data_IF_241036719795
#
_entry.id   IF_241036719795
#
_cell.length_a   1.000
_cell.length_b   1.000
_cell.length_c   1.000
_cell.angle_alpha   90.00
_cell.angle_beta   90.00
_cell.angle_gamma   90.00
#
_symmetry.space_group_name_H-M   'P 1'
#
loop_
_entity.id
_entity.type
_entity.pdbx_description
1 polymer ?
#
# COMPACT_ATOMS: atom_id res chain seq x y z
N UNK A 1 2.92 -20.42 10.13
CA UNK A 1 2.51 -18.99 8.99
C UNK A 1 2.15 -19.63 7.52
N UNK A 2 1.46 -18.66 6.70
CA UNK A 2 0.80 -18.99 5.35
C UNK A 2 1.75 -18.86 4.30
N UNK A 3 1.81 -19.66 3.77
CA UNK A 3 2.55 -20.23 2.40
C UNK A 3 1.85 -19.08 1.06
N UNK A 4 2.72 -17.88 0.98
CA UNK A 4 2.31 -17.27 0.00
C UNK A 4 2.45 -17.81 -1.71
N UNK A 5 2.01 -17.71 -2.76
CA UNK A 5 2.28 -18.35 -3.91
C UNK A 5 2.99 -16.78 -4.68
N UNK A 6 4.19 -16.36 -4.94
CA UNK A 6 4.83 -15.58 -5.60
C UNK A 6 5.22 -15.49 -6.73
N UNK A 7 4.46 -14.74 -7.54
CA UNK A 7 5.48 -14.37 -9.02
C UNK A 7 6.61 -13.88 -9.10
N UNK A 8 7.39 -14.97 -9.56
CA UNK A 8 9.10 -15.33 -9.90
C UNK A 8 9.26 -13.71 -11.10
N UNK A 9 8.13 -13.64 -12.10
CA UNK A 9 8.78 -13.39 -13.02
C UNK A 9 8.81 -11.50 -13.04
N UNK A 10 9.37 -10.74 -14.07
CA UNK A 10 9.29 -9.17 -13.45
C UNK A 10 7.51 -8.85 -14.31
N UNK A 11 6.92 -8.41 -13.30
CA UNK A 11 5.44 -8.34 -13.69
C UNK A 11 5.22 -6.92 -13.20
N UNK A 12 6.52 -6.17 -13.08
CA UNK A 12 6.34 -4.88 -12.56
C UNK A 12 5.60 -3.93 -13.77
N UNK A 13 5.08 -2.03 -13.68
CA UNK A 13 4.55 -1.71 -14.65
C UNK A 13 5.63 -0.94 -14.78
N UNK A 14 6.64 -1.28 -14.33
CA UNK A 14 8.16 -0.14 -14.75
C UNK A 14 9.17 -1.55 -15.16
N UNK A 15 10.36 -0.63 -15.45
CA UNK A 15 11.88 -1.75 -16.34
C UNK A 15 11.95 -1.77 -14.89
N UNK A 16 13.17 -2.89 -14.93
CA UNK A 16 13.90 -3.36 -14.33
C UNK A 16 15.41 -2.48 -13.95
N UNK A 17 16.04 -2.25 -13.34
CA UNK A 17 16.63 -1.16 -13.26
C UNK A 17 18.31 -2.55 -12.86
N UNK A 18 19.53 -2.19 -13.69
CA UNK A 18 20.58 -2.14 -14.26
C UNK A 18 21.57 -2.38 -12.63
N UNK A 19 21.41 -1.18 -11.48
CA UNK A 19 21.78 -0.58 -10.64
C UNK A 19 21.78 -1.21 -9.51
N UNK A 20 20.26 -2.00 -8.82
CA UNK A 20 19.92 -2.85 -8.17
C UNK A 20 19.65 -4.23 -8.37
N UNK A 21 19.70 -5.03 -7.25
CA UNK A 21 19.45 -6.54 -6.84
C UNK A 21 17.92 -6.70 -6.69
N UNK A 22 17.30 -7.39 -7.09
CA UNK A 22 15.57 -7.72 -6.46
C UNK A 22 15.70 -9.43 -6.32
N UNK A 23 15.21 -8.96 -5.22
CA UNK A 23 14.11 -10.29 -4.61
C UNK A 23 12.49 -10.04 -4.01
N UNK A 24 12.31 -11.32 -4.60
CA UNK A 24 10.90 -11.51 -3.40
C UNK A 24 12.03 -11.69 -1.64
N UNK A 25 10.87 -11.30 -0.61
CA UNK A 25 10.86 -11.57 0.57
C UNK A 25 9.49 -11.33 1.25
N UNK A 26 9.27 -12.63 2.19
CA UNK A 26 7.90 -12.28 3.10
C UNK A 26 8.39 -11.56 4.31
N UNK A 27 7.49 -11.38 5.35
CA UNK A 27 7.33 -11.48 6.57
C UNK A 27 6.00 -10.99 6.85
N UNK A 28 5.52 -11.44 8.58
CA UNK A 28 4.55 -11.14 8.85
C UNK A 28 4.25 -10.04 10.08
N UNK A 29 3.28 -9.49 10.28
CA UNK A 29 2.79 -8.77 10.85
C UNK A 29 2.49 -9.26 12.23
N UNK A 30 2.10 -8.50 13.56
CA UNK A 30 1.70 -9.15 15.12
C UNK A 30 0.11 -9.33 14.99
N UNK A 31 -0.73 -9.84 14.04
CA UNK A 31 -1.92 -10.01 14.11
C UNK A 31 -1.66 -11.98 12.79
N UNK A 32 -0.56 -12.09 12.26
CA UNK A 32 -0.33 -13.42 12.14
C UNK A 32 -0.49 -13.59 10.52
N UNK A 33 -0.33 -12.20 10.21
CA UNK A 33 -1.05 -12.04 8.41
C UNK A 33 0.91 -12.28 7.46
N UNK A 34 0.63 -12.62 6.99
CA UNK A 34 2.25 -12.41 5.95
C UNK A 34 2.07 -11.76 4.81
N UNK A 35 3.06 -10.60 5.16
CA UNK A 35 3.06 -9.96 3.76
C UNK A 35 4.14 -10.27 2.93
N UNK A 36 3.78 -9.89 1.74
CA UNK A 36 4.80 -10.17 0.33
C UNK A 36 5.38 -8.78 -0.21
N UNK A 37 6.99 -8.84 -0.21
CA UNK A 37 6.83 -7.47 -0.56
C UNK A 37 8.49 -8.10 -1.79
N UNK A 38 8.75 -6.48 -2.23
CA UNK A 38 9.91 -6.72 -2.97
C UNK A 38 11.16 -6.12 -2.58
N UNK A 39 12.26 -6.51 -2.38
CA UNK A 39 13.06 -5.98 -1.47
C UNK A 39 14.38 -5.63 -3.20
N UNK A 40 14.62 -4.76 -2.81
CA UNK A 40 15.90 -3.70 -3.84
C UNK A 40 17.19 -3.61 -2.93
N UNK A 41 18.25 -3.89 -3.44
CA UNK A 41 19.27 -3.22 -2.66
C UNK A 41 20.30 -2.87 -3.51
N UNK A 42 21.01 -1.71 -3.41
CA UNK A 42 22.44 -1.33 -4.59
C UNK A 42 22.63 -1.82 -4.89
N UNK A 43 23.12 -2.53 -5.96
CA UNK A 43 24.19 -3.36 -6.21
C UNK A 43 25.62 -2.86 -6.30
N UNK A 44 26.97 -3.84 -5.49
CA UNK A 44 27.77 -3.50 -5.22
C UNK A 44 28.31 -2.49 -3.93
N UNK A 45 26.96 -2.81 -3.44
CA UNK A 45 27.06 -2.12 -1.66
C UNK A 45 27.73 -2.96 -0.85
N UNK A 46 28.49 -2.18 -0.26
CA UNK A 46 29.18 -2.90 1.11
C UNK A 46 29.09 -2.17 2.31
N UNK A 47 29.04 -2.71 3.38
CA UNK A 47 28.74 -2.40 5.04
C UNK A 47 27.00 -2.67 4.98
N UNK A 48 26.40 -1.70 6.05
CA UNK A 48 25.32 -1.63 6.28
C UNK A 48 24.71 -0.50 5.82
N UNK A 49 23.29 -0.43 5.39
CA UNK A 49 23.12 0.57 4.74
C UNK A 49 21.38 1.09 5.32
N UNK A 50 21.32 2.65 5.21
CA UNK A 50 20.35 3.13 5.25
C UNK A 50 19.39 2.08 4.51
N UNK A 51 17.64 2.54 4.93
CA UNK A 51 16.84 1.34 4.49
C UNK A 51 15.24 2.07 4.53
N UNK A 52 14.40 1.81 3.86
CA UNK A 52 13.39 2.39 3.49
C UNK A 52 11.91 1.30 3.42
N UNK A 53 11.18 1.39 4.23
CA UNK A 53 10.21 0.43 3.61
C UNK A 53 8.80 1.57 2.72
N UNK A 54 8.36 0.80 1.68
CA UNK A 54 7.39 1.59 1.04
C UNK A 54 6.19 0.80 0.58
N UNK A 55 4.83 1.40 1.30
CA UNK A 55 3.58 1.30 0.31
C UNK A 55 2.65 2.39 -0.23
N UNK A 56 1.69 1.63 -0.83
CA UNK A 56 0.40 2.81 -0.96
C UNK A 56 0.69 2.07 -3.30
N UNK A 57 -0.36 3.26 -3.80
CA UNK A 57 -1.48 3.93 -2.75
C UNK A 57 -2.63 2.81 -2.45
N UNK A 58 -3.89 3.32 -1.62
CA UNK A 58 -4.83 2.73 -1.76
C UNK A 58 -5.43 1.62 -2.92
N UNK A 59 -5.75 0.43 -3.17
CA UNK A 59 -6.06 -0.38 -3.85
C UNK A 59 -5.35 -0.56 -4.59
N UNK A 60 -3.87 0.23 -4.81
CA UNK A 60 -2.61 -0.57 -5.67
C UNK A 60 -1.87 -2.13 -5.11
N UNK A 61 -0.79 -2.05 -5.78
CA UNK A 61 -0.39 -2.96 -5.42
C UNK A 61 0.98 -2.62 -5.65
N UNK A 62 2.26 -3.72 -4.77
CA UNK A 62 3.53 -3.10 -4.75
C UNK A 62 4.33 -3.10 -6.46
N UNK A 63 3.80 -3.90 -7.42
CA UNK A 63 4.40 -3.78 -8.99
C UNK A 63 3.71 -2.78 -9.34
N UNK A 64 2.88 -1.29 -9.02
CA UNK A 64 2.84 -0.24 -9.05
C UNK A 64 3.93 0.71 -8.41
N UNK A 65 3.21 1.97 -8.10
CA UNK A 65 4.21 3.31 -8.50
C UNK A 65 5.15 3.11 -6.66
N UNK A 66 4.35 2.07 -5.79
CA UNK A 66 5.25 1.73 -4.54
C UNK A 66 6.88 1.08 -4.96
N UNK A 67 6.95 0.28 -6.20
CA UNK A 67 7.22 -0.34 -6.02
C UNK A 67 8.76 0.54 -6.69
N UNK A 68 8.23 1.34 -8.17
CA UNK A 68 9.17 2.10 -8.53
C UNK A 68 9.88 2.76 -7.53
N UNK A 69 8.88 3.67 -7.02
CA UNK A 69 9.61 4.60 -5.46
C UNK A 69 10.41 3.56 -5.01
N UNK A 70 10.70 2.64 -4.67
CA UNK A 70 11.11 1.94 -4.00
C UNK A 70 12.09 1.28 -4.91
N UNK A 71 12.37 0.95 -6.19
CA UNK A 71 13.32 0.85 -6.79
C UNK A 71 14.41 2.16 -6.67
N UNK A 72 13.67 3.03 -7.13
CA UNK A 72 14.37 4.75 -6.90
C UNK A 72 15.39 5.15 -5.81
N UNK A 73 14.81 4.78 -4.90
CA UNK A 73 15.33 4.57 -3.95
C UNK A 73 16.97 3.82 -3.51
N UNK A 74 16.47 3.12 -3.83
CA UNK A 74 18.02 2.06 -3.98
C UNK A 74 19.03 2.35 -4.86
N UNK A 75 18.25 2.74 -5.87
CA UNK A 75 19.27 3.11 -7.03
C UNK A 75 20.33 4.78 -6.07
N UNK A 76 19.82 5.66 -5.34
CA UNK A 76 19.93 6.03 -4.27
C UNK A 76 20.70 5.75 -3.47
N UNK A 77 21.49 4.37 -2.98
CA UNK A 77 21.87 3.78 -1.94
C UNK A 77 21.20 3.23 -0.75
N UNK A 78 19.89 3.21 -0.64
CA UNK A 78 19.28 2.13 0.13
C UNK A 78 18.80 0.93 -0.35
N UNK A 79 18.83 0.31 1.08
CA UNK A 79 18.07 -0.67 1.32
C UNK A 79 16.94 -0.63 0.87
N UNK A 80 15.46 -1.24 0.33
CA UNK A 80 14.53 -0.92 0.10
C UNK A 80 13.48 -2.16 -0.09
N UNK A 81 12.43 -2.08 0.94
CA UNK A 81 11.36 -2.66 0.35
C UNK A 81 10.44 -1.98 -0.25
N UNK A 82 9.30 -2.39 -0.98
CA UNK A 82 8.00 -2.09 -1.18
C UNK A 82 6.93 -3.66 -1.44
N UNK A 83 5.98 -3.16 -0.11
CA UNK A 83 5.53 -4.48 0.15
C UNK A 83 3.87 -3.98 -0.21
N UNK A 84 3.07 -5.33 -0.39
CA UNK A 84 1.79 -5.01 -0.47
C UNK A 84 1.58 -5.29 0.89
N UNK A 85 0.19 -4.55 1.51
CA UNK A 85 -0.39 -4.40 2.77
C UNK A 85 -1.58 -5.76 2.81
N UNK A 86 -1.58 -6.18 3.91
CA UNK A 86 -2.22 -7.31 4.77
C UNK A 86 -3.43 -7.16 4.01
N UNK A 87 -4.14 -8.22 3.22
CA UNK A 87 -5.68 -8.46 1.82
C UNK A 87 -5.18 -7.90 0.86
N UNK A 88 -4.53 -7.55 0.29
CA UNK A 88 -4.10 -7.14 -0.57
C UNK A 88 -2.74 -7.56 -1.30
N UNK A 89 -2.74 -7.86 -3.43
CA UNK A 89 -1.44 -8.24 -3.77
C UNK A 89 -1.17 -9.96 -3.49
N UNK A 90 -0.50 -9.34 -3.45
CA UNK A 90 0.39 -11.14 -3.06
C UNK A 90 0.65 -11.52 -1.66
N UNK A 91 0.47 -10.60 -0.29
CA UNK A 91 0.27 -10.15 0.99
C UNK A 91 -1.13 -11.25 1.16
N UNK A 92 -1.23 -12.15 2.43
CA UNK A 92 -2.07 -12.68 2.93
C UNK A 92 -3.25 -12.10 3.80
N UNK A 93 -3.89 -12.60 4.06
CA UNK A 93 -5.65 -12.39 4.78
C UNK A 93 -6.54 -12.79 4.19
N UNK A 94 -7.49 -12.47 4.95
CA UNK A 94 -9.14 -12.88 4.75
C UNK A 94 -10.01 -12.48 4.97
N UNK A 95 -11.24 -11.66 4.88
CA UNK A 95 -11.52 -11.79 3.15
C UNK A 95 -10.40 -10.71 2.85
N UNK A 96 -10.19 -10.99 1.26
CA UNK A 96 -9.65 -9.79 0.28
C UNK A 96 -10.23 -8.46 0.41
N UNK A 97 -8.99 -7.13 0.17
CA UNK A 97 -9.23 -5.99 -0.13
C UNK A 97 -9.87 -5.39 1.23
N UNK A 98 -9.89 -5.68 2.35
CA UNK A 98 -9.77 -4.98 3.47
C UNK A 98 -8.87 -3.97 4.09
N UNK A 99 -8.96 -2.89 4.34
CA UNK A 99 -8.57 -1.56 4.69
C UNK A 99 -9.04 -1.24 5.83
N UNK A 100 -7.90 -1.92 6.94
CA UNK A 100 -7.81 -1.21 8.75
C UNK A 100 -6.69 -0.45 8.85
N UNK A 101 -7.13 0.73 9.46
CA UNK A 101 -6.37 1.55 9.84
C UNK A 101 -5.24 1.41 11.16
N UNK A 102 -5.69 0.18 11.76
CA UNK A 102 -4.65 -0.50 12.93
C UNK A 102 -3.56 -1.42 12.72
N UNK A 103 -4.51 -2.24 11.27
CA UNK A 103 -4.04 -3.35 10.73
C UNK A 103 -2.95 -2.86 9.75
N UNK A 104 -2.81 -2.23 8.93
CA UNK A 104 -2.09 -1.38 7.64
C UNK A 104 -0.83 -0.37 8.37
N UNK A 105 -1.48 0.02 9.81
CA UNK A 105 -0.26 0.85 10.58
C UNK A 105 0.61 -0.19 11.06
N UNK A 106 0.14 -1.32 11.77
CA UNK A 106 0.58 -2.42 12.21
C UNK A 106 1.81 -2.92 10.61
N UNK A 107 1.26 -3.06 9.31
CA UNK A 107 1.95 -3.73 8.36
C UNK A 107 3.27 -2.74 7.73
N UNK A 108 3.33 -1.36 8.86
CA UNK A 108 4.32 -0.54 8.43
C UNK A 108 5.53 -1.26 9.35
N UNK A 109 5.22 -1.22 10.68
CA UNK A 109 6.01 -1.56 11.79
C UNK A 109 6.41 -2.74 11.76
N UNK A 110 5.73 -3.76 11.32
CA UNK A 110 6.42 -5.63 10.74
C UNK A 110 7.15 -4.92 9.48
N UNK A 111 6.98 -4.64 8.67
CA UNK A 111 8.27 -3.87 7.65
C UNK A 111 9.74 -3.51 8.24
N UNK A 112 9.49 -2.57 9.56
CA UNK A 112 10.55 -2.01 9.71
C UNK A 112 11.00 -3.40 10.90
N UNK A 113 10.30 -4.23 11.20
CA UNK A 113 10.20 -5.38 12.22
C UNK A 113 11.72 -6.28 11.31
N UNK A 114 10.89 -6.42 9.83
CA UNK A 114 12.05 -6.93 9.23
C UNK A 114 13.49 -6.67 8.98
N UNK A 115 12.96 -5.23 8.14
CA UNK A 115 14.55 -4.39 8.02
C UNK A 115 15.56 -4.59 9.03
N UNK A 116 14.86 -4.09 10.11
CA UNK A 116 16.01 -3.92 11.16
C UNK A 116 16.73 -5.33 11.96
N UNK A 117 16.56 -6.66 11.31
CA UNK A 117 17.18 -7.58 11.24
C UNK A 117 17.97 -8.07 10.10
N UNK A 118 18.00 -7.30 9.10
CA UNK A 118 18.60 -7.59 8.04
C UNK A 118 20.16 -7.26 8.46
N UNK A 119 21.14 -8.09 8.00
CA UNK A 119 22.19 -8.02 8.35
C UNK A 119 23.07 -6.81 7.37
N UNK A 120 23.07 -6.55 6.35
CA UNK A 120 22.84 -5.40 5.38
C UNK A 120 22.31 -4.30 6.09
N UNK A 121 21.12 -4.21 7.23
CA UNK A 121 20.52 -2.71 7.41
C UNK A 121 21.03 -1.97 8.58
N UNK A 122 21.48 -0.88 8.55
CA UNK A 122 21.88 0.26 9.97
C UNK A 122 20.41 0.09 10.78
N UNK A 123 20.26 -0.32 11.72
CA UNK A 123 18.67 -0.33 12.24
C UNK A 123 18.38 1.32 12.74
N UNK A 124 19.45 2.24 13.05
CA UNK A 124 19.54 3.29 13.49
C UNK A 124 19.36 4.48 12.39
N UNK A 125 19.00 3.95 10.68
CA UNK A 125 18.75 4.84 9.83
C UNK A 125 17.84 3.52 9.05
N UNK A 126 16.63 3.77 9.82
CA UNK A 126 15.20 3.09 8.65
C UNK A 126 13.91 4.30 8.77
N UNK A 127 13.77 5.10 7.88
CA UNK A 127 12.61 5.56 6.93
C UNK A 127 11.42 4.69 6.55
N UNK A 128 9.82 5.40 5.96
CA UNK A 128 9.47 4.44 5.59
C UNK A 128 8.74 5.86 4.83
N UNK A 129 8.53 5.36 3.20
CA UNK A 129 7.35 6.13 2.26
C UNK A 129 6.20 5.58 2.23
N UNK A 130 4.81 6.33 2.84
CA UNK A 130 3.68 5.95 2.34
C UNK A 130 2.65 6.80 1.49
N UNK A 131 2.31 6.09 0.61
CA UNK A 131 1.83 6.89 -0.69
C UNK A 131 0.49 7.10 -0.60
N UNK A 132 -0.51 8.03 -0.90
CA UNK A 132 -1.64 8.63 -1.01
C UNK A 132 -2.54 8.01 0.25
N UNK A 133 -3.58 7.22 0.49
CA UNK A 133 -3.67 6.57 1.77
C UNK A 133 -2.66 6.17 2.36
N UNK A 134 -2.12 5.46 1.93
CA UNK A 134 -0.56 5.08 2.68
C UNK A 134 0.21 6.25 3.05
N UNK A 135 -0.04 7.29 3.27
CA UNK A 135 0.72 8.54 3.87
C UNK A 135 0.09 8.52 5.23
N UNK A 136 -1.24 8.67 5.61
CA UNK A 136 -1.95 8.64 6.72
C UNK A 136 -1.57 7.50 7.79
N UNK A 137 -1.50 6.68 7.09
CA UNK A 137 -0.76 5.30 7.94
C UNK A 137 0.92 5.07 8.00
N UNK A 138 1.57 5.92 7.06
CA UNK A 138 2.92 5.64 7.31
C UNK A 138 3.18 6.99 8.78
N UNK A 139 2.40 8.12 8.73
CA UNK A 139 2.42 9.13 9.68
C UNK A 139 2.17 8.19 11.11
N UNK A 140 0.59 7.49 11.29
CA UNK A 140 0.57 7.02 12.73
C UNK A 140 1.71 5.97 12.38
N UNK A 141 2.29 4.98 12.06
CA UNK A 141 3.38 3.93 12.32
C UNK A 141 4.35 4.99 13.06
N UNK A 142 4.85 6.19 12.25
CA UNK A 142 6.05 7.03 12.59
C UNK A 142 5.53 7.51 14.16
N UNK A 143 4.25 8.11 14.26
CA UNK A 143 4.08 8.60 15.93
C UNK A 143 4.27 7.10 16.63
N UNK A 144 4.11 5.83 16.37
CA UNK A 144 3.94 4.78 17.47
C UNK A 144 5.06 4.38 17.74
N UNK A 145 6.35 3.89 16.44
CA UNK A 145 7.13 3.10 16.76
C UNK A 145 8.76 4.07 16.15
N UNK A 146 9.21 4.41 17.28
CA UNK A 146 10.62 5.40 17.38
C UNK A 146 11.80 4.75 16.63
N UNK A 147 11.30 3.20 16.20
CA UNK A 147 12.49 2.84 14.66
C UNK A 147 12.15 3.84 13.58
N UNK A 148 11.38 4.61 13.67
CA UNK A 148 11.00 5.19 12.09
C UNK A 148 12.43 6.60 12.29
N UNK A 149 13.19 6.73 11.68
CA UNK A 149 14.12 7.84 11.50
C UNK A 149 13.20 9.04 10.66
N UNK A 150 12.58 8.36 9.72
CA UNK A 150 12.20 9.44 8.43
C UNK A 150 11.41 8.51 7.71
N UNK A 151 10.22 9.87 7.91
CA UNK A 151 8.91 9.71 6.88
C UNK A 151 8.37 10.64 5.89
N UNK A 152 8.27 9.88 4.93
CA UNK A 152 7.53 10.60 3.33
C UNK A 152 6.05 10.53 3.31
N UNK A 153 5.51 11.12 3.67
CA UNK A 153 3.58 10.99 3.17
C UNK A 153 3.63 11.79 2.11
N UNK A 154 3.49 10.96 0.50
CA UNK A 154 3.61 11.64 -0.51
C UNK A 154 2.34 11.54 -0.94
N UNK A 155 1.50 12.59 -1.59
CA UNK A 155 0.10 13.27 -2.32
C UNK A 155 -0.98 12.35 -1.09
N UNK A 156 -0.15 12.85 0.11
CA UNK A 156 -0.99 12.17 1.18
C UNK A 156 -2.81 12.56 1.27
N UNK A 157 -3.43 11.00 1.58
CA UNK A 157 -5.24 11.13 2.14
C UNK A 157 -5.40 10.56 3.50
N UNK A 158 -6.00 11.71 4.24
CA UNK A 158 -6.27 11.32 5.47
C UNK A 158 -7.85 10.80 5.10
N UNK A 159 -8.10 9.38 5.22
CA UNK A 159 -8.89 8.64 4.84
C UNK A 159 -10.04 8.54 5.29
N UNK A 160 -9.77 8.75 6.55
CA UNK A 160 -10.90 9.20 7.64
C UNK A 160 -11.70 9.62 7.41
N UNK A 161 -11.29 11.40 7.20
CA UNK A 161 -11.47 12.77 6.67
C UNK A 161 -12.18 12.56 5.60
N UNK A 162 -11.71 11.64 4.56
CA UNK A 162 -12.00 11.41 3.11
C UNK A 162 -13.56 10.68 3.55
N UNK A 163 -13.25 9.46 3.84
CA UNK A 163 -14.58 8.98 4.15
C UNK A 163 -15.91 8.85 4.71
N UNK A 164 -15.63 10.11 5.86
CA UNK A 164 -16.68 10.71 6.35
C UNK A 164 -17.26 12.23 5.78
N UNK A 165 -15.80 12.65 5.43
CA UNK A 165 -16.67 14.03 4.76
C UNK A 165 -16.41 14.50 3.58
N UNK A 166 -16.00 13.25 2.04
CA UNK A 166 -15.96 13.23 0.81
C UNK A 166 -14.84 14.37 0.45
N UNK A 167 -14.76 13.80 -0.29
CA UNK A 167 -13.35 14.90 -1.08
C UNK A 167 -13.41 16.46 -0.74
N UNK A 168 -12.58 17.45 -0.63
CA UNK A 168 -12.47 18.51 0.01
C UNK A 168 -13.53 19.26 1.38
N UNK A 169 -14.13 18.30 1.63
CA UNK A 169 -15.00 18.19 2.68
C UNK A 169 -16.25 18.26 2.27
N UNK A 170 -16.59 18.44 1.13
CA UNK A 170 -17.84 18.51 0.06
C UNK A 170 -19.47 18.09 1.08
N UNK A 171 -19.22 17.06 1.65
CA UNK A 171 -20.01 16.14 2.53
C UNK A 171 -20.39 16.30 3.87
N UNK A 172 -19.14 17.38 4.19
CA UNK A 172 -19.21 17.45 6.11
C UNK A 172 -20.76 17.96 6.15
N UNK A 173 -21.21 17.27 7.18
CA UNK A 173 -22.22 16.86 7.63
C UNK A 173 -22.90 16.01 8.68
N UNK A 174 -23.56 16.40 9.66
CA UNK A 174 -23.45 15.26 10.48
C UNK A 174 -24.78 14.22 9.90
N UNK A 175 -25.82 14.64 9.53
CA UNK A 175 -26.85 13.85 8.91
C UNK A 175 -25.85 13.06 7.92
N UNK A 176 -25.36 13.90 6.73
CA UNK A 176 -24.50 12.98 5.67
C UNK A 176 -23.38 11.83 6.17
N UNK A 177 -22.94 12.23 6.89
CA UNK A 177 -22.02 10.94 7.97
C UNK A 177 -23.32 9.64 8.21
N UNK A 178 -24.06 10.40 9.24
CA UNK A 178 -25.15 9.32 9.93
C UNK A 178 -25.70 8.33 8.13
N UNK A 179 -26.20 9.11 7.63
CA UNK A 179 -26.86 8.00 6.37
C UNK A 179 -25.58 7.45 5.54
N UNK A 180 -24.41 7.64 5.81
CA UNK A 180 -23.58 6.90 5.27
C UNK A 180 -23.56 5.36 6.04
N UNK A 181 -23.27 5.65 7.27
CA UNK A 181 -22.91 4.78 8.36
C UNK A 181 -24.13 3.66 8.45
N UNK A 182 -25.27 4.50 8.15
CA UNK A 182 -26.75 3.78 8.08
C UNK A 182 -26.57 2.67 6.97
N UNK A 183 -25.77 3.10 5.95
CA UNK A 183 -25.47 2.49 4.67
C UNK A 183 -24.84 0.93 4.43
N UNK A 184 -23.64 1.43 4.99
CA UNK A 184 -22.71 0.82 5.99
C UNK A 184 -23.18 -0.44 6.78
N UNK A 185 -24.00 0.03 7.49
CA UNK A 185 -24.49 -1.34 8.31
C UNK A 185 -25.32 -1.99 7.68
N UNK A 186 -26.48 -1.64 6.81
CA UNK A 186 -27.13 -2.40 5.83
C UNK A 186 -26.86 -3.67 5.24
N UNK A 187 -25.44 -2.84 4.51
CA UNK A 187 -24.39 -3.92 3.73
C UNK A 187 -24.02 -4.91 4.69
N UNK A 188 -23.01 -4.18 5.80
CA UNK A 188 -22.48 -5.44 6.66
C UNK A 188 -23.62 -6.32 6.86
N UNK A 189 -25.21 -6.47 7.15
CA UNK A 189 -26.30 -7.27 7.92
C UNK A 189 -25.80 -8.17 6.50
N UNK A 190 -25.99 -7.85 5.56
CA UNK A 190 -26.41 -8.44 3.42
C UNK A 190 -25.01 -9.21 3.48
N UNK A 191 -23.38 -8.78 3.88
CA UNK A 191 -22.99 -9.55 3.62
C UNK A 191 -22.83 -10.69 4.91
N UNK A 192 -22.97 -10.41 5.92
CA UNK A 192 -23.82 -11.39 6.84
C UNK A 192 -24.07 -12.43 6.46
N UNK A 193 -25.44 -12.07 5.94
CA UNK A 193 -26.21 -12.77 5.41
C UNK A 193 -25.74 -13.83 3.92
N UNK A 194 -25.27 -12.97 2.97
CA UNK A 194 -24.86 -13.93 2.02
C UNK A 194 -23.40 -14.62 2.24
N UNK A 195 -22.60 -14.19 3.08
CA UNK A 195 -21.45 -14.98 3.47
C UNK A 195 -20.48 -14.39 2.46
N UNK A 196 -20.61 -13.48 1.63
CA UNK A 196 -19.61 -12.32 1.05
C UNK A 196 -19.39 -11.32 1.07
N UNK A 197 -18.80 -10.35 0.59
CA UNK A 197 -18.24 -8.95 1.05
C UNK A 197 -18.57 -7.99 -0.31
N UNK A 198 -19.36 -7.26 -0.19
CA UNK A 198 -19.19 -6.26 -1.18
C UNK A 198 -18.00 -4.92 -1.28
N UNK A 199 -17.36 -4.85 -2.24
CA UNK A 199 -16.67 -4.22 -2.19
C UNK A 199 -16.86 -2.63 -2.74
N UNK A 200 -15.78 -2.18 -1.89
CA UNK A 200 -15.93 -0.31 -2.49
C UNK A 200 -15.49 0.09 -3.65
N UNK A 201 -15.13 -0.75 -4.63
CA UNK A 201 -14.28 -0.50 -5.61
C UNK A 201 -13.36 0.00 -6.00
N UNK A 202 -12.31 0.02 -7.20
CA UNK A 202 -11.83 0.72 -7.70
C UNK A 202 -11.69 2.36 -8.57
N UNK A 203 -11.30 2.20 -8.85
CA UNK A 203 -10.93 3.33 -10.68
C UNK A 203 -12.48 3.09 -11.01
N UNK A 204 -13.09 4.24 -11.30
CA UNK A 204 -14.44 4.05 -11.86
C UNK A 204 -14.03 3.38 -13.46
N UNK A 205 -14.63 2.35 -13.83
CA UNK A 205 -14.96 2.23 -15.23
C UNK A 205 -16.50 1.77 -15.64
N UNK A 206 -17.06 2.54 -16.76
CA UNK A 206 -16.25 3.55 -17.61
C UNK A 206 -16.16 4.67 -17.30
N UNK A 207 -14.80 5.65 -17.99
CA UNK A 207 -15.06 6.87 -17.11
C UNK A 207 -15.91 7.73 -17.79
N UNK A 208 -16.98 8.28 -16.43
CA UNK A 208 -17.49 9.26 -17.03
C UNK A 208 -17.00 10.39 -18.10
N UNK A 209 -17.73 11.49 -18.54
CA UNK A 209 -17.10 12.04 -19.60
C UNK A 209 -17.17 13.65 -18.90
N UNK A 210 -18.27 13.94 -17.49
CA UNK A 210 -17.55 15.02 -16.80
C UNK A 210 -17.27 14.93 -15.58
N UNK A 211 -15.94 13.77 -15.47
CA UNK A 211 -15.23 13.34 -14.51
C UNK A 211 -14.17 14.31 -13.92
N UNK A 212 -14.13 14.49 -12.64
CA UNK A 212 -12.57 16.23 -12.30
C UNK A 212 -11.67 15.40 -13.10
N UNK A 213 -10.91 16.08 -13.20
CA UNK A 213 -9.38 15.72 -13.67
C UNK A 213 -8.37 14.77 -12.60
N UNK A 214 -8.50 14.67 -11.42
CA UNK A 214 -8.52 13.64 -10.45
C UNK A 214 -8.54 12.30 -11.22
N UNK A 215 -9.72 12.21 -11.36
CA UNK A 215 -10.37 11.05 -11.52
C UNK A 215 -9.64 10.61 -13.01
N UNK A 216 -9.65 11.58 -13.93
CA UNK A 216 -8.87 11.27 -15.44
C UNK A 216 -7.76 10.88 -15.01
N UNK A 217 -7.19 11.56 -13.98
CA UNK A 217 -5.87 10.74 -13.89
C UNK A 217 -5.05 9.84 -13.58
N UNK A 218 -6.72 9.43 -12.39
CA UNK A 218 -6.15 7.74 -12.16
C UNK A 218 -6.72 7.03 -13.06
N UNK A 219 -8.12 7.37 -13.42
CA UNK A 219 -8.26 6.20 -14.92
C UNK A 219 -6.80 6.08 -16.19
N UNK A 220 -5.97 7.39 -16.68
CA UNK A 220 -5.14 7.07 -17.34
C UNK A 220 -3.58 5.99 -16.61
N UNK A 221 -3.77 6.00 -15.40
CA UNK A 221 -3.01 5.53 -14.45
C UNK A 221 -3.20 4.06 -14.53
N UNK A 222 -4.17 3.38 -14.22
CA UNK A 222 -4.70 2.28 -13.49
C UNK A 222 -5.21 1.37 -14.37
N UNK A 223 -6.10 2.63 -15.09
CA UNK A 223 -7.01 1.35 -16.33
C UNK A 223 -6.43 1.08 -18.00
N UNK A 224 -5.17 1.95 -17.99
CA UNK A 224 -3.92 1.50 -19.27
C UNK A 224 -3.13 1.13 -19.25
N UNK A 225 -2.10 0.21 -20.10
CA UNK A 225 -0.68 -0.03 -20.10
C UNK A 225 0.19 0.64 -19.37
N UNK A 226 0.12 1.93 -19.25
CA UNK A 226 0.57 2.74 -17.70
C UNK A 226 0.95 1.99 -16.54
N UNK A 227 -0.02 1.60 -16.46
CA UNK A 227 -0.14 1.32 -14.29
C UNK A 227 -1.06 0.01 -14.19
N UNK A 228 -1.28 -0.21 -15.44
CA UNK A 228 -2.55 -1.11 -14.82
C UNK A 228 -1.85 -2.58 -14.65
N UNK A 229 -2.47 -3.51 -13.46
CA UNK A 229 -2.04 -4.73 -12.86
C UNK A 229 -2.77 -5.24 -12.30
N UNK A 230 -2.89 -6.85 -12.54
CA UNK A 230 -4.52 -7.80 -12.34
C UNK A 230 -4.25 -8.20 -11.49
N UNK A 231 -3.46 -7.45 -10.12
CA UNK A 231 -3.73 -7.91 -8.79
C UNK A 231 -4.49 -6.34 -7.94
N UNK A 232 -4.20 -6.00 -8.11
CA UNK A 232 -4.44 -4.00 -8.37
C UNK A 232 -6.17 -4.29 -7.93
N UNK A 233 -6.82 -3.74 -7.22
CA UNK A 233 -8.31 -3.35 -6.97
C UNK A 233 -8.65 -2.24 -8.12
N UNK A 234 -7.75 -1.45 -8.04
CA UNK A 234 -7.92 0.05 -8.74
C UNK A 234 -7.70 -0.20 -10.82
N UNK A 235 -7.18 -1.44 -10.61
CA UNK A 235 -7.45 -1.64 -12.15
C UNK A 235 -8.43 -2.67 -12.41
N UNK A 236 -8.87 -3.24 -11.66
CA UNK A 236 -10.02 -4.44 -11.46
C UNK A 236 -11.41 -4.37 -11.15
N UNK A 237 -11.30 -3.08 -9.91
CA UNK A 237 -12.71 -3.03 -9.26
C UNK A 237 -13.46 -2.09 -9.94
#
# INVERSE_FOLDING_TARGET
>A
MEKLNLTQEWDKVFPKSDKVDHKKVTFHNRYGITLAADMYTPRGAEGKLPAIAVSGPFGAVKEQSSGLYAQKMAELGFLTIAFDPSYTGESGGTPRYVASPDINTEDFCAAVDFLSVQENVDPERIGIIGICGWGGMAINAAAIDTRIKATAAMTMYDMTRVTANGYFDAEDSEQARFEKKKAMNAQRTEDYRSGTYALAGGVVDPLPEDAPQFVKDYYAYYKTPRGYHSRSLNSNG
#
